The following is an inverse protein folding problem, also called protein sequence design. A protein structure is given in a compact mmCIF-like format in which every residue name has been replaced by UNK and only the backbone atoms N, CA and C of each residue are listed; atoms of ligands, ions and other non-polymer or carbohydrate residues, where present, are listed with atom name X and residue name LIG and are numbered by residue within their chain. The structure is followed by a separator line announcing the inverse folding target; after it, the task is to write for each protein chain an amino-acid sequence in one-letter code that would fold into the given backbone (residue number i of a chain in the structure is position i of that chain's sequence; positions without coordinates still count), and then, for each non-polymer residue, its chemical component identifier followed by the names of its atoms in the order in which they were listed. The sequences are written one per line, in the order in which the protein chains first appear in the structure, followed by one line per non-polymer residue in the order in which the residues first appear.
data_IF_433671287966
#
_entry.id   IF_433671287966
#
_cell.length_a   1.000
_cell.length_b   1.000
_cell.length_c   1.000
_cell.angle_alpha   90.00
_cell.angle_beta   90.00
_cell.angle_gamma   90.00
#
_symmetry.space_group_name_H-M   'P 1'
#
loop_
_entity.id
_entity.type
_entity.pdbx_description
1 polymer ?
#
# COMPACT_ATOMS: atom_id res chain seq x y z
N UNK A 1 -15.66 24.80 17.97
CA UNK A 1 -15.65 23.36 18.42
C UNK A 1 -15.42 22.47 17.07
N UNK A 2 -16.08 22.77 16.29
CA UNK A 2 -15.82 22.10 14.75
C UNK A 2 -13.93 21.84 14.10
N UNK A 3 -13.67 23.14 15.05
CA UNK A 3 -12.29 23.14 13.94
C UNK A 3 -11.48 22.10 15.00
N UNK A 4 -11.24 22.08 16.05
CA UNK A 4 -10.53 21.56 17.08
C UNK A 4 -10.96 19.82 16.95
N UNK A 5 -12.11 19.43 16.38
CA UNK A 5 -12.31 18.02 16.02
C UNK A 5 -11.91 17.65 14.54
N UNK A 6 -11.71 18.38 13.78
CA UNK A 6 -11.27 17.99 12.28
C UNK A 6 -9.59 18.37 12.61
N UNK A 7 -8.84 18.68 13.27
CA UNK A 7 -7.63 18.83 13.71
C UNK A 7 -7.11 17.59 14.23
N UNK A 8 -8.01 17.34 15.28
CA UNK A 8 -7.94 15.85 16.23
C UNK A 8 -8.31 14.48 14.91
N UNK A 9 -9.22 14.52 14.20
CA UNK A 9 -9.15 14.07 13.32
C UNK A 9 -8.32 13.54 12.65
N UNK A 10 -7.86 14.81 11.85
CA UNK A 10 -6.55 14.51 11.19
C UNK A 10 -5.36 14.12 11.79
N UNK A 11 -5.06 14.46 12.98
CA UNK A 11 -4.15 13.98 13.79
C UNK A 11 -4.13 12.32 14.06
N UNK A 12 -5.17 12.13 14.59
CA UNK A 12 -5.43 10.32 14.46
C UNK A 12 -4.78 9.75 12.93
N UNK A 13 -5.73 10.60 12.04
CA UNK A 13 -5.96 9.99 10.74
C UNK A 13 -4.31 9.83 9.81
N UNK A 14 -3.33 10.80 10.56
CA UNK A 14 -2.35 10.90 10.21
C UNK A 14 -1.09 9.83 11.14
N UNK A 15 -1.38 9.57 12.51
CA UNK A 15 -0.99 8.44 13.43
C UNK A 15 -1.15 6.92 13.16
N UNK A 16 -2.32 7.01 12.23
CA UNK A 16 -3.29 6.08 11.88
C UNK A 16 -2.32 5.06 10.39
N UNK A 17 -2.33 6.42 9.65
CA UNK A 17 -1.18 6.62 8.36
C UNK A 17 0.44 6.32 9.39
N UNK A 18 0.89 6.64 9.74
CA UNK A 18 1.87 6.29 10.17
C UNK A 18 2.55 5.24 11.23
N UNK A 19 1.13 4.55 11.68
CA UNK A 19 1.05 3.10 12.47
C UNK A 19 1.20 2.46 10.93
N UNK A 20 0.25 2.64 9.75
CA UNK A 20 0.39 2.03 8.88
C UNK A 20 1.50 1.98 8.27
N UNK A 21 2.07 3.26 7.97
CA UNK A 21 3.38 2.45 7.12
C UNK A 21 4.24 2.05 8.21
N UNK A 22 4.54 1.75 9.91
CA UNK A 22 5.44 0.85 11.13
C UNK A 22 5.01 -0.15 10.27
N UNK A 23 3.49 -0.51 10.61
CA UNK A 23 3.32 -2.14 10.68
C UNK A 23 2.69 -3.12 9.57
N UNK A 24 2.68 -1.83 8.13
CA UNK A 24 1.94 -2.44 7.22
C UNK A 24 2.97 -3.82 6.93
N UNK A 25 2.47 -5.06 6.90
CA UNK A 25 3.49 -6.08 6.46
C UNK A 25 3.37 -6.39 5.13
N UNK A 26 4.54 -6.84 4.41
CA UNK A 26 5.20 -7.17 2.99
C UNK A 26 3.85 -7.16 2.15
N UNK A 27 2.81 -7.98 2.53
CA UNK A 27 1.49 -8.67 2.29
C UNK A 27 0.60 -7.62 2.29
N UNK A 28 0.34 -6.40 2.66
CA UNK A 28 -0.44 -5.56 2.66
C UNK A 28 -1.18 -4.86 1.58
N UNK A 29 -0.29 -4.50 0.61
CA UNK A 29 -0.41 -4.27 -0.87
C UNK A 29 -0.85 -5.32 -1.27
N UNK A 30 -0.96 -6.45 -1.05
CA UNK A 30 -1.87 -7.78 -1.67
C UNK A 30 -3.47 -7.40 -1.52
N UNK A 31 -3.67 -7.01 -0.25
CA UNK A 31 -4.82 -6.64 0.39
C UNK A 31 -5.90 -5.83 -0.27
N UNK A 32 -5.29 -4.55 -1.29
CA UNK A 32 -6.13 -3.93 -2.29
C UNK A 32 -6.09 -4.47 -3.67
N UNK A 33 -5.66 -5.26 -3.89
CA UNK A 33 -5.01 -6.23 -4.98
C UNK A 33 -6.99 -7.62 -5.44
N UNK A 34 -6.85 -7.97 -4.12
CA UNK A 34 -7.52 -9.27 -3.97
C UNK A 34 -9.08 -8.35 -3.33
N UNK A 35 -8.97 -7.04 -3.31
CA UNK A 35 -10.22 -6.77 -3.04
C UNK A 35 -10.70 -6.16 -4.02
N UNK A 36 -9.80 -5.64 -4.95
CA UNK A 36 -10.22 -5.03 -6.52
C UNK A 36 -10.55 -5.94 -7.80
N UNK A 37 -9.86 -7.07 -7.04
CA UNK A 37 -10.17 -8.28 -8.01
C UNK A 37 -11.48 -8.91 -7.38
N UNK A 38 -11.84 -9.25 -6.74
CA UNK A 38 -13.45 -9.84 -5.72
C UNK A 38 -14.27 -8.62 -6.39
N UNK A 39 -13.98 -7.39 -5.78
CA UNK A 39 -14.99 -6.08 -6.74
C UNK A 39 -15.36 -6.16 -8.23
N UNK A 40 -14.65 -6.55 -8.88
CA UNK A 40 -14.53 -6.61 -10.09
C UNK A 40 -15.47 -8.31 -10.54
N UNK A 41 -14.80 -8.98 -10.38
CA UNK A 41 -15.50 -10.27 -10.34
C UNK A 41 -17.02 -10.00 -10.22
N UNK A 42 -17.83 -9.14 -8.99
CA UNK A 42 -18.95 -8.98 -8.26
C UNK A 42 -19.41 -8.17 -9.79
N UNK A 43 -19.18 -7.26 -10.26
CA UNK A 43 -19.61 -6.35 -10.89
C UNK A 43 -19.59 -7.07 -12.40
N UNK A 44 -18.85 -8.04 -12.93
CA UNK A 44 -19.18 -9.02 -14.44
C UNK A 44 -19.92 -9.66 -14.05
N UNK A 45 -20.40 -10.48 -13.06
CA UNK A 45 -21.37 -11.43 -12.46
C UNK A 45 -22.32 -10.48 -12.70
N UNK A 46 -22.24 -9.55 -12.48
CA UNK A 46 -24.00 -8.88 -11.64
C UNK A 46 -24.20 -8.13 -12.87
N UNK A 47 -23.59 -7.76 -13.91
CA UNK A 47 -23.88 -7.28 -14.83
C UNK A 47 -23.85 -7.02 -16.04
N UNK A 48 -22.95 -8.37 -16.25
CA UNK A 48 -22.72 -9.46 -17.25
C UNK A 48 -21.47 -9.03 -18.28
N UNK A 49 -20.31 -9.79 -18.32
CA UNK A 49 -18.93 -9.69 -19.08
C UNK A 49 -19.04 -8.58 -19.92
N UNK A 50 -18.02 -7.18 -19.86
CA UNK A 50 -17.84 -6.03 -21.04
C UNK A 50 -16.02 -6.02 -21.11
N UNK A 51 -15.98 -6.21 -22.63
CA UNK A 51 -14.83 -5.44 -22.70
C UNK A 51 -14.15 -4.70 -21.94
N UNK A 52 -14.76 -3.15 -21.51
CA UNK A 52 -14.61 -2.26 -20.86
C UNK A 52 -14.45 -2.59 -19.54
N UNK A 53 -15.04 -3.42 -18.88
CA UNK A 53 -14.82 -4.11 -17.21
C UNK A 53 -13.48 -4.71 -17.62
N UNK A 54 -13.39 -5.55 -18.60
CA UNK A 54 -11.72 -6.09 -18.57
C UNK A 54 -10.51 -5.53 -18.86
N UNK A 55 -10.46 -4.54 -19.43
CA UNK A 55 -9.70 -3.30 -19.81
C UNK A 55 -9.66 -2.71 -18.22
N UNK A 56 -10.93 -1.97 -17.54
CA UNK A 56 -10.26 -1.55 -15.88
C UNK A 56 -10.06 -2.22 -15.50
N UNK A 57 -10.27 -3.83 -15.18
CA UNK A 57 -9.98 -4.98 -14.52
C UNK A 57 -8.44 -4.64 -14.93
N UNK A 58 -7.83 -4.99 -15.77
CA UNK A 58 -5.74 -5.09 -16.27
C UNK A 58 -5.15 -4.00 -15.83
N UNK A 59 -6.03 -2.20 -16.02
CA UNK A 59 -5.19 -1.50 -15.90
C UNK A 59 -5.48 -1.25 -14.34
N UNK A 60 -6.73 -1.31 -13.72
CA UNK A 60 -6.53 -1.21 -12.21
C UNK A 60 -5.83 -2.09 -11.12
N UNK A 61 -5.75 -3.59 -11.89
CA UNK A 61 -4.43 -4.38 -11.09
C UNK A 61 -2.78 -3.87 -11.40
N UNK A 62 -2.70 -3.49 -12.57
CA UNK A 62 -1.38 -3.32 -12.90
C UNK A 62 -1.43 -2.09 -12.02
N UNK A 63 -2.23 -0.77 -11.93
CA UNK A 63 -1.67 0.35 -10.71
C UNK A 63 -1.48 -0.14 -9.49
N UNK A 64 -2.24 -0.98 -9.29
CA UNK A 64 -2.05 -1.58 -7.59
C UNK A 64 -1.26 -2.63 -7.58
N UNK A 65 -0.49 -3.33 -8.21
CA UNK A 65 0.53 -3.44 -8.54
C UNK A 65 1.84 -3.22 -8.48
N UNK A 66 1.94 -1.85 -8.95
CA UNK A 66 3.04 -1.03 -9.49
C UNK A 66 3.20 -0.10 -8.12
N UNK A 67 1.83 -0.23 -7.84
CA UNK A 67 2.22 0.67 -6.05
C UNK A 67 2.76 0.06 -5.28
N UNK A 68 2.20 -1.37 -5.05
CA UNK A 68 2.93 -2.16 -3.96
C UNK A 68 4.30 -2.92 -4.42
N UNK A 69 4.89 -2.85 -5.46
CA UNK A 69 6.16 -3.34 -6.00
C UNK A 69 7.03 -1.87 -5.86
N UNK A 70 6.67 -0.80 -5.70
CA UNK A 70 7.58 0.20 -5.76
C UNK A 70 7.39 0.71 -4.15
N UNK A 71 6.87 0.43 -3.48
CA UNK A 71 6.48 0.46 -1.57
C UNK A 71 7.35 -0.90 -1.43
N UNK A 72 7.44 -2.06 -1.94
CA UNK A 72 7.90 -3.17 -1.10
C UNK A 72 9.52 -2.43 -1.67
N UNK A 73 10.35 -2.02 -2.87
CA UNK A 73 11.64 -1.44 -3.11
C UNK A 73 12.04 -0.33 -2.48
N UNK A 74 11.34 0.92 -1.74
CA UNK A 74 11.57 1.97 -1.08
C UNK A 74 11.67 1.30 0.59
N UNK A 75 11.18 -0.41 0.67
CA UNK A 75 11.10 -0.50 2.20
C UNK A 75 12.68 -1.28 1.67
N UNK A 76 12.97 -2.15 1.15
CA UNK A 76 14.03 -2.76 0.67
C UNK A 76 15.42 -2.01 0.80
N UNK A 77 15.36 -0.95 0.36
CA UNK A 77 16.41 0.26 0.04
C UNK A 77 16.67 0.66 1.58
N UNK A 78 15.91 1.20 2.57
CA UNK A 78 15.81 1.54 3.98
C UNK A 78 16.31 0.32 4.70
N UNK A 79 15.91 -0.73 4.80
CA UNK A 79 17.10 -2.42 5.22
C UNK A 79 17.82 -2.30 4.58
N UNK A 80 18.33 -2.06 3.43
CA UNK A 80 20.04 -2.05 2.90
C UNK A 80 20.75 -1.20 3.98
N UNK A 81 20.66 0.29 3.58
CA UNK A 81 20.90 1.36 4.51
C UNK A 81 20.68 1.20 6.14
N UNK A 82 20.60 0.24 6.61
CA UNK A 82 20.25 0.42 8.17
C UNK A 82 21.80 -1.21 7.99
N UNK A 83 21.29 -1.65 7.31
CA UNK A 83 22.51 -3.21 7.69
C UNK A 83 23.73 -2.21 6.85
N UNK A 84 24.12 -1.65 6.15
CA UNK A 84 25.33 -1.02 5.96
C UNK A 84 25.70 -0.07 6.84
N UNK A 85 25.09 0.88 7.31
CA UNK A 85 25.54 1.39 9.02
C UNK A 85 25.97 0.63 9.69
N UNK A 86 25.27 -0.76 10.14
CA UNK A 86 25.41 -1.40 10.98
C UNK A 86 27.01 -2.14 10.50
N UNK A 87 27.07 -2.51 9.72
CA UNK A 87 28.21 -2.98 8.96
C UNK A 87 29.56 -1.93 9.26
N UNK A 88 29.39 -0.95 9.04
CA UNK A 88 30.44 0.32 8.82
C UNK A 88 30.51 0.56 10.50
N UNK A 89 30.04 0.50 11.43
CA UNK A 89 29.94 0.67 12.96
C UNK A 89 30.91 -0.54 13.57
N UNK A 90 30.80 -1.88 13.22
CA UNK A 90 31.09 -2.99 13.61
C UNK A 90 32.63 -3.39 12.72
N UNK A 91 33.30 -2.38 11.84
CA UNK A 91 34.20 -2.43 11.03
C UNK A 91 35.05 -1.18 12.03
N UNK A 92 34.55 -0.40 12.32
CA UNK A 92 35.19 1.29 13.34
C UNK A 92 36.14 0.01 14.78
N UNK A 93 35.73 -1.01 14.93
CA UNK A 93 36.04 -1.83 16.30
C UNK A 93 36.87 -2.53 16.32
#
# INVERSE_FOLDING_TARGET
MSDIKNVIIAAIAVGILSLLERYLPRWFGSLPCLAFLIYMIYIMVSRGPSWTGLLVLVLGEGLLLSIWVEALVARKKKENLAIEKMKAKDLQR
#
